data_IF_633944144085
#
_entry.id   IF_633944144085
#
_cell.length_a   1.000
_cell.length_b   1.000
_cell.length_c   1.000
_cell.angle_alpha   90.00
_cell.angle_beta   90.00
_cell.angle_gamma   90.00
#
_symmetry.space_group_name_H-M   'P 1'
#
loop_
_entity.id
_entity.type
_entity.pdbx_description
1 polymer ?
#
# COMPACT_ATOMS: atom_id res chain seq x y z
N UNK A 1 7.71 -10.43 12.56
CA UNK A 1 7.49 -9.45 11.78
C UNK A 1 6.20 -8.97 11.84
N UNK A 2 5.81 -7.65 12.12
CA UNK A 2 4.55 -7.02 12.59
C UNK A 2 4.02 -5.93 11.01
N UNK A 3 3.41 -6.68 10.30
CA UNK A 3 2.74 -6.01 8.88
C UNK A 3 2.39 -4.84 9.11
N UNK A 4 2.16 -3.71 8.33
CA UNK A 4 1.82 -1.95 8.68
C UNK A 4 0.53 -2.16 8.81
N UNK A 5 -0.72 -3.23 8.91
CA UNK A 5 -1.57 -3.06 9.52
C UNK A 5 -1.95 -4.82 10.17
N UNK A 6 -1.05 -5.28 10.04
CA UNK A 6 -1.11 -6.35 10.83
C UNK A 6 -1.90 -7.43 10.11
N UNK A 7 -2.99 -7.33 9.25
CA UNK A 7 -3.60 -8.20 7.82
C UNK A 7 -3.12 -8.83 7.09
N UNK A 8 -2.97 -10.03 6.93
CA UNK A 8 -3.15 -10.96 5.98
C UNK A 8 -3.20 -10.59 4.31
N UNK A 9 -1.89 -10.37 3.64
CA UNK A 9 -2.60 -10.23 2.00
C UNK A 9 -3.09 -11.59 2.00
N UNK A 10 -4.31 -11.91 1.02
CA UNK A 10 -4.90 -13.33 0.45
C UNK A 10 -4.73 -13.51 -1.19
N UNK A 11 -4.44 -12.23 -1.50
CA UNK A 11 -3.76 -12.09 -2.99
C UNK A 11 -3.14 -10.54 -3.66
N UNK A 12 -2.17 -11.00 -4.42
CA UNK A 12 -1.58 -9.61 -5.16
C UNK A 12 -1.62 -10.11 -7.01
N UNK A 13 -2.48 -9.36 -7.70
CA UNK A 13 -2.37 -9.35 -8.97
C UNK A 13 -2.53 -8.26 -10.47
N UNK A 14 -1.60 -8.70 -10.85
CA UNK A 14 -1.84 -7.51 -11.88
C UNK A 14 -2.52 -7.71 -13.87
N UNK A 15 -3.18 -8.56 -13.33
CA UNK A 15 -4.11 -8.90 -14.46
C UNK A 15 -5.18 -8.20 -14.20
N UNK A 16 -6.02 -7.38 -15.03
CA UNK A 16 -6.87 -6.72 -14.63
C UNK A 16 -8.34 -7.77 -14.77
N UNK A 17 -9.11 -7.45 -13.93
CA UNK A 17 -10.42 -7.73 -13.95
C UNK A 17 -11.30 -6.14 -13.59
N UNK A 18 -12.63 -6.59 -13.91
CA UNK A 18 -14.18 -5.43 -13.85
C UNK A 18 -12.88 -4.13 -13.96
N UNK A 19 -12.58 -3.49 -15.34
CA UNK A 19 -11.49 -2.47 -15.18
C UNK A 19 -10.56 -2.11 -14.74
N UNK A 20 -9.78 -2.52 -13.12
CA UNK A 20 -9.31 -2.35 -12.54
C UNK A 20 -7.86 -2.88 -13.18
N UNK A 21 -6.29 -2.52 -13.10
CA UNK A 21 -5.54 -2.85 -13.79
C UNK A 21 -4.60 -4.24 -12.96
N UNK A 22 -4.71 -4.06 -11.70
CA UNK A 22 -4.19 -5.08 -10.84
C UNK A 22 -4.93 -4.44 -9.35
N UNK A 23 -4.64 -5.41 -8.29
CA UNK A 23 -5.45 -5.61 -7.32
C UNK A 23 -4.60 -6.21 -6.27
N UNK A 24 -4.80 -5.69 -5.04
CA UNK A 24 -4.35 -6.30 -3.48
C UNK A 24 -5.68 -6.73 -3.47
N UNK A 25 -5.88 -7.63 -2.33
CA UNK A 25 -6.78 -8.65 -1.43
C UNK A 25 -6.49 -8.98 -0.24
N UNK A 26 -7.07 -8.89 0.92
CA UNK A 26 -7.01 -9.49 2.05
C UNK A 26 -8.11 -9.22 2.84
N UNK A 27 -7.95 -9.16 3.96
CA UNK A 27 -8.47 -9.07 5.14
C UNK A 27 -8.37 -7.70 5.49
N UNK A 28 -9.29 -6.50 5.76
CA UNK A 28 -9.09 -5.45 6.41
C UNK A 28 -9.92 -5.84 7.45
N UNK A 29 -8.82 -5.07 8.68
CA UNK A 29 -9.87 -5.11 10.15
C UNK A 29 -10.60 -3.73 10.13
N UNK A 30 -11.87 -4.33 11.38
CA UNK A 30 -12.15 -2.65 11.26
C UNK A 30 -11.02 -1.45 11.84
N UNK A 31 -11.69 -0.12 11.63
CA UNK A 31 -10.55 0.14 11.82
C UNK A 31 -11.07 1.20 12.84
N UNK A 32 -10.27 0.68 14.21
CA UNK A 32 -11.09 1.30 15.47
C UNK A 32 -10.51 2.49 16.55
N UNK A 33 -8.88 2.69 15.56
CA UNK A 33 -8.09 3.64 16.41
C UNK A 33 -7.55 4.94 15.40
N UNK A 34 -6.99 5.48 15.64
CA UNK A 34 -6.23 6.58 15.20
C UNK A 34 -4.86 5.81 14.45
N UNK A 35 -4.41 4.95 14.65
CA UNK A 35 -3.51 4.51 14.42
C UNK A 35 -3.71 3.20 13.16
N UNK A 36 -5.01 2.46 13.37
CA UNK A 36 -5.28 1.93 12.17
C UNK A 36 -5.64 2.89 11.03
N UNK A 37 -6.82 3.88 11.05
CA UNK A 37 -6.78 5.02 9.96
C UNK A 37 -5.07 5.36 9.24
N UNK A 38 -4.31 5.69 10.03
CA UNK A 38 -3.04 5.81 9.53
C UNK A 38 -2.35 5.18 9.10
N UNK A 39 -2.21 3.86 9.56
CA UNK A 39 -1.63 2.52 8.66
C UNK A 39 -2.06 2.15 7.52
N UNK A 40 -3.99 2.59 7.08
CA UNK A 40 -4.39 2.35 6.33
C UNK A 40 -4.44 3.53 5.45
N UNK A 41 -4.24 4.58 5.09
CA UNK A 41 -3.10 5.49 4.46
C UNK A 41 -2.41 6.01 4.14
N UNK A 42 -0.93 5.25 5.13
CA UNK A 42 0.26 4.70 4.82
C UNK A 42 0.14 3.39 3.11
N UNK A 43 -1.11 2.38 3.80
CA UNK A 43 -1.18 1.77 2.71
C UNK A 43 -1.83 2.02 1.10
N UNK A 44 -2.61 2.80 1.70
CA UNK A 44 -3.62 3.17 0.26
C UNK A 44 -2.54 4.35 -0.43
N UNK A 45 -1.31 5.02 -0.02
CA UNK A 45 -0.80 6.06 -0.88
C UNK A 45 0.45 5.26 -1.49
N UNK A 46 0.90 3.83 -0.66
CA UNK A 46 2.22 2.84 -1.07
C UNK A 46 2.31 2.64 -2.49
N UNK A 47 0.97 2.61 -3.26
CA UNK A 47 0.70 2.15 -4.63
C UNK A 47 1.95 3.35 -5.59
N UNK A 48 0.87 4.57 -5.17
CA UNK A 48 1.63 5.70 -5.93
C UNK A 48 3.35 5.64 -6.06
N UNK A 49 3.40 5.72 -4.65
CA UNK A 49 4.58 5.94 -3.78
C UNK A 49 5.50 4.91 -4.25
N UNK A 50 4.66 3.50 -4.22
CA UNK A 50 5.84 2.26 -5.03
C UNK A 50 6.09 2.73 -6.98
N UNK A 51 5.69 3.21 -7.82
CA UNK A 51 5.12 3.58 -8.62
C UNK A 51 6.57 4.52 -8.93
N UNK A 52 6.37 5.81 -8.22
CA UNK A 52 7.60 6.98 -8.26
C UNK A 52 9.09 6.09 -7.74
N UNK A 53 9.24 5.32 -6.72
CA UNK A 53 10.33 4.88 -6.14
C UNK A 53 10.62 3.86 -7.19
N UNK A 54 9.79 2.81 -7.92
CA UNK A 54 11.04 2.23 -9.17
C UNK A 54 11.16 2.50 -10.24
N UNK A 55 10.00 3.29 -10.96
CA UNK A 55 9.91 3.76 -12.20
C UNK A 55 10.60 5.61 -12.38
N UNK A 56 10.68 6.22 -10.86
CA UNK A 56 11.08 7.46 -11.19
C UNK A 56 10.01 8.89 -11.44
N UNK A 57 8.69 8.53 -11.52
CA UNK A 57 7.62 8.94 -11.44
C UNK A 57 6.82 8.40 -11.39
N UNK A 58 5.54 8.87 -10.84
CA UNK A 58 4.18 8.60 -10.43
C UNK A 58 3.16 9.25 -11.21
N UNK A 59 1.41 8.52 -11.78
CA UNK A 59 0.44 9.84 -12.22
C UNK A 59 -0.20 10.38 -10.77
N UNK A 60 0.36 9.81 -9.86
CA UNK A 60 -0.14 10.12 -8.29
C UNK A 60 -1.67 9.62 -8.10
N UNK A 61 -1.91 9.71 -6.52
CA UNK A 61 -3.03 9.24 -5.68
C UNK A 61 -3.87 9.18 -7.02
N UNK A 62 -5.12 8.41 -7.04
CA UNK A 62 -6.09 8.56 -7.80
C UNK A 62 -7.31 7.41 -7.96
N UNK A 63 -8.39 7.95 -8.59
CA UNK A 63 -9.58 6.94 -8.58
C UNK A 63 -10.15 6.35 -6.84
N UNK A 64 -10.47 5.16 -6.87
CA UNK A 64 -10.69 4.92 -5.50
C UNK A 64 -9.76 4.75 -4.54
N UNK A 65 -8.48 5.10 -4.41
CA UNK A 65 -7.57 5.17 -3.41
C UNK A 65 -7.21 6.56 -2.86
N UNK A 66 -7.71 7.52 -3.66
CA UNK A 66 -7.58 8.77 -3.20
C UNK A 66 -9.13 8.83 -2.50
N UNK A 67 -9.99 9.10 -2.79
CA UNK A 67 -11.67 9.04 -1.88
C UNK A 67 -11.73 7.83 -0.88
N UNK A 68 -10.87 6.86 -0.69
CA UNK A 68 -10.43 6.06 0.79
C UNK A 68 -9.71 6.99 1.62
N UNK A 69 -8.23 7.38 1.10
CA UNK A 69 -7.26 8.10 1.84
C UNK A 69 -8.46 9.80 2.03
N UNK A 70 -9.17 10.12 1.30
CA UNK A 70 -9.62 11.59 1.77
C UNK A 70 -10.39 10.90 2.98
N UNK A 71 -11.20 9.78 3.20
CA UNK A 71 -12.48 9.53 4.07
C UNK A 71 -11.40 9.21 5.32
N UNK A 72 -10.43 8.29 5.64
CA UNK A 72 -9.64 8.13 6.30
C UNK A 72 -8.93 9.19 6.90
N UNK A 73 -8.57 10.49 6.35
CA UNK A 73 -7.71 11.27 6.93
C UNK A 73 -9.31 12.59 7.49
N UNK A 74 -10.27 12.50 7.23
CA UNK A 74 -11.47 12.57 7.63
C UNK A 74 -12.08 12.25 8.85
N UNK A 75 -11.53 11.05 9.26
CA UNK A 75 -11.73 10.17 10.72
C UNK A 75 -10.71 11.04 11.62
N UNK A 76 -9.21 11.56 10.76
CA UNK A 76 -8.49 11.90 11.99
C UNK A 76 -8.42 13.37 12.18
N UNK A 77 -8.80 14.11 11.29
CA UNK A 77 -9.11 15.66 11.69
C UNK A 77 -10.01 15.80 10.68
N UNK A 78 -10.49 17.30 11.48
CA UNK A 78 -11.65 18.10 10.33
C UNK A 78 -11.13 19.17 9.85
N UNK A 79 -10.07 19.63 10.06
CA UNK A 79 -9.29 20.86 9.63
C UNK A 79 -8.58 20.20 8.00
N UNK A 80 -9.06 20.54 7.02
CA UNK A 80 -7.97 20.19 5.55
C UNK A 80 -6.69 20.71 5.34
N UNK A 81 -5.70 21.19 6.10
CA UNK A 81 -4.76 21.71 6.16
C UNK A 81 -4.22 20.01 7.53
N UNK A 82 -4.45 20.19 8.71
CA UNK A 82 -4.31 18.78 9.27
C UNK A 82 -4.44 17.21 8.20
N UNK A 83 -5.58 17.33 7.42
CA UNK A 83 -5.96 15.94 6.61
C UNK A 83 -4.67 16.25 5.61
N UNK A 84 -3.95 16.94 4.95
CA UNK A 84 -3.02 17.41 4.05
C UNK A 84 -1.57 17.05 4.93
N UNK A 85 -1.41 17.45 6.04
CA UNK A 85 -0.24 16.77 6.65
C UNK A 85 -0.22 15.96 6.86
N UNK A 86 -1.20 14.65 7.57
CA UNK A 86 -1.47 13.38 7.56
C UNK A 86 -1.28 13.05 6.38
N UNK A 87 -1.60 13.31 5.65
CA UNK A 87 -1.47 12.61 4.16
C UNK A 87 -0.10 12.27 3.60
N UNK A 88 0.61 13.46 3.88
CA UNK A 88 2.27 13.75 3.47
C UNK A 88 2.71 13.29 4.57
N UNK A 89 2.58 12.81 5.77
CA UNK A 89 2.92 12.38 6.96
C UNK A 89 3.17 10.63 6.78
N UNK A 90 2.41 10.38 5.74
CA UNK A 90 1.88 8.98 5.09
C UNK A 90 2.85 8.28 3.92
N UNK A 91 2.31 9.42 3.44
CA UNK A 91 3.22 9.41 1.92
C UNK A 91 5.23 9.00 2.20
N UNK A 92 5.53 10.23 3.26
CA UNK A 92 6.97 9.58 3.70
C UNK A 92 7.04 8.57 4.70
N UNK A 93 6.35 8.02 4.96
CA UNK A 93 6.33 6.54 5.94
C UNK A 93 6.51 5.68 4.68
N UNK A 94 5.15 5.75 4.14
CA UNK A 94 5.28 4.66 2.93
C UNK A 94 6.92 4.96 2.05
N UNK A 95 7.03 5.72 1.82
CA UNK A 95 8.63 5.87 1.03
C UNK A 95 10.13 5.28 2.10
N UNK A 96 9.80 6.19 3.33
CA UNK A 96 10.73 4.60 4.08
C UNK A 96 10.72 3.51 4.32
N UNK A 97 9.21 2.95 4.34
CA UNK A 97 8.93 1.17 4.10
C UNK A 97 9.82 0.73 2.73
N UNK A 98 9.90 1.58 1.86
CA UNK A 98 9.58 1.13 0.52
C UNK A 98 11.12 0.95 0.17
N UNK A 99 11.99 1.65 0.95
CA UNK A 99 13.51 1.86 1.19
C UNK A 99 13.79 0.92 1.73
N UNK A 100 13.44 0.62 2.99
CA UNK A 100 13.77 -0.01 3.99
C UNK A 100 13.78 -1.64 3.60
N UNK A 101 12.80 -1.55 2.75
CA UNK A 101 12.34 -3.12 2.45
C UNK A 101 12.61 -3.22 1.00
N UNK A 102 13.63 -2.72 0.33
CA UNK A 102 13.52 -2.40 -1.41
C UNK A 102 14.26 -3.74 -1.81
N UNK A 103 15.12 -4.72 -1.38
CA UNK A 103 15.22 -5.87 -1.72
C UNK A 103 13.68 -6.85 -1.89
N UNK A 104 12.49 -6.82 -0.99
CA UNK A 104 11.86 -7.48 -0.79
C UNK A 104 10.79 -6.81 -1.81
N UNK A 105 10.66 -5.70 -1.57
CA UNK A 105 9.57 -4.52 -2.74
C UNK A 105 10.06 -5.13 -4.23
N UNK A 106 11.47 -5.30 -4.43
CA UNK A 106 12.13 -5.52 -5.74
C UNK A 106 11.11 -7.35 -6.18
N UNK A 107 11.73 -8.00 -5.21
CA UNK A 107 11.53 -9.42 -5.21
C UNK A 107 9.97 -9.68 -5.85
N UNK A 108 9.43 -8.85 -5.60
CA UNK A 108 7.80 -8.65 -5.52
C UNK A 108 7.22 -8.58 -6.94
N UNK A 109 7.70 -7.44 -7.20
CA UNK A 109 7.82 -7.04 -8.52
C UNK A 109 8.25 -8.22 -9.90
N UNK A 110 9.39 -8.71 -9.57
CA UNK A 110 9.75 -9.17 -10.25
C UNK A 110 9.51 -10.60 -10.38
N UNK A 111 8.42 -10.85 -8.93
CA UNK A 111 7.32 -12.21 -9.15
C UNK A 111 6.03 -11.85 -10.09
N UNK A 112 5.17 -10.98 -9.46
CA UNK A 112 4.66 -10.39 -10.28
C UNK A 112 4.51 -10.03 -12.11
N UNK A 113 5.87 -9.63 -12.45
CA UNK A 113 5.83 -9.62 -13.86
C UNK A 113 6.12 -10.66 -14.55
N UNK A 114 6.62 -12.37 -13.64
CA UNK A 114 6.49 -12.65 -14.15
C UNK A 114 5.76 -14.03 -14.11
N UNK A 115 4.60 -13.95 -12.79
CA UNK A 115 3.51 -14.90 -12.60
C UNK A 115 2.09 -13.88 -13.14
N UNK A 116 2.08 -13.04 -13.11
CA UNK A 116 0.90 -12.24 -13.17
C UNK A 116 -0.17 -11.96 -11.65
N UNK A 117 0.37 -12.86 -11.52
CA UNK A 117 -0.94 -13.55 -10.10
C UNK A 117 -0.10 -14.11 -8.61
N UNK A 118 0.04 -13.44 -7.38
CA UNK A 118 0.44 -14.11 -6.34
C UNK A 118 -0.48 -14.36 -5.31
N UNK A 119 -0.40 -15.57 -4.71
CA UNK A 119 -1.03 -15.63 -3.36
C UNK A 119 -0.71 -15.38 -2.11
N UNK A 120 -1.22 -15.24 -0.90
CA UNK A 120 -0.63 -14.64 -0.02
C UNK A 120 0.17 -15.43 0.77
N UNK A 121 0.22 -16.85 0.62
CA UNK A 121 1.95 -17.55 0.88
C UNK A 121 2.75 -17.11 -0.11
N UNK A 122 2.73 -17.27 -1.27
CA UNK A 122 3.70 -16.52 -2.12
C UNK A 122 4.25 -15.56 -1.62
N UNK A 123 3.34 -14.00 -1.12
CA UNK A 123 3.94 -13.08 -0.99
C UNK A 123 4.55 -13.42 0.69
N UNK A 124 4.24 -14.06 1.46
CA UNK A 124 4.84 -14.03 3.15
C UNK A 124 6.31 -14.85 2.24
N UNK A 125 6.30 -15.53 1.30
CA UNK A 125 7.62 -15.95 1.39
C UNK A 125 8.61 -15.34 0.78
N UNK A 126 8.17 -14.66 -0.05
CA UNK A 126 8.73 -13.54 -0.88
C UNK A 126 9.68 -12.32 0.16
N UNK A 127 8.90 -12.35 0.77
CA UNK A 127 8.87 -11.13 2.37
C UNK A 127 10.11 -11.71 2.69
N UNK A 128 10.15 -12.99 3.25
CA UNK A 128 10.89 -13.53 4.41
C UNK A 128 12.05 -13.83 4.03
N UNK A 129 12.29 -14.33 2.41
CA UNK A 129 13.90 -14.30 1.91
C UNK A 129 14.76 -13.43 2.02
N UNK A 130 14.06 -11.93 1.65
CA UNK A 130 14.66 -10.99 1.81
C UNK A 130 14.98 -9.93 2.89
N UNK A 131 14.27 -10.75 4.28
CA UNK A 131 14.33 -9.58 5.59
C UNK A 131 15.53 -10.21 6.60
#
# INVERSE_FOLDING_TARGET
>A
MRWATGVPIALMTIVGVDGVRGRVSGAFDDLDSDADYFNRIVVLVAGHIGEKHHLGESKGLKGSDRRKVDDCAACLADNANARSLIVRAAEVEAEHLLRKHEQAFRALVDALLARSVLSGGQVTEIIERET
#
